data_IF_854208015963
#
_entry.id   IF_854208015963
#
_cell.length_a   1.000
_cell.length_b   1.000
_cell.length_c   1.000
_cell.angle_alpha   90.00
_cell.angle_beta   90.00
_cell.angle_gamma   90.00
#
_symmetry.space_group_name_H-M   'P 1'
#
loop_
_entity.id
_entity.type
_entity.pdbx_description
1 polymer ?
#
# COMPACT_ATOMS: atom_id res chain seq x y z
N UNK A 1 4.85 -28.39 39.61
CA UNK A 1 5.10 -27.31 38.90
C UNK A 1 5.99 -26.51 38.30
N UNK A 2 6.61 -27.22 36.93
CA UNK A 2 8.29 -26.82 36.40
C UNK A 2 8.03 -25.44 35.99
N UNK A 3 8.96 -24.58 36.82
CA UNK A 3 9.00 -23.07 36.16
C UNK A 3 9.96 -23.09 35.18
N UNK A 4 9.03 -22.57 33.99
CA UNK A 4 8.83 -22.33 32.05
C UNK A 4 10.41 -21.34 32.55
N UNK A 5 11.38 -21.64 32.46
CA UNK A 5 12.36 -20.73 32.13
C UNK A 5 12.06 -19.76 30.91
N UNK A 6 12.03 -18.77 30.74
CA UNK A 6 12.16 -17.83 29.98
C UNK A 6 13.47 -17.13 29.33
N UNK A 7 13.15 -18.28 28.16
CA UNK A 7 15.28 -18.13 27.10
C UNK A 7 14.98 -16.35 26.76
N UNK A 8 16.16 -15.70 27.19
CA UNK A 8 16.10 -15.01 26.93
C UNK A 8 17.00 -14.95 25.41
N UNK A 9 16.08 -13.95 24.15
CA UNK A 9 16.22 -14.56 23.17
C UNK A 9 17.88 -13.13 22.77
N UNK A 10 18.72 -13.60 23.17
CA UNK A 10 19.97 -12.49 22.94
C UNK A 10 19.60 -12.41 21.58
N UNK A 11 19.64 -10.91 20.97
CA UNK A 11 19.38 -10.34 19.68
C UNK A 11 21.21 -11.01 18.91
N UNK A 12 20.09 -11.27 17.37
CA UNK A 12 20.95 -11.96 16.33
C UNK A 12 21.96 -11.14 16.57
N UNK A 13 23.35 -11.54 15.92
CA UNK A 13 24.34 -10.30 15.22
C UNK A 13 23.70 -10.27 13.69
N UNK A 14 23.08 -9.18 13.48
CA UNK A 14 22.75 -9.42 11.94
C UNK A 14 24.23 -8.77 11.08
N UNK A 15 24.04 -10.02 10.01
CA UNK A 15 25.60 -9.83 9.24
C UNK A 15 25.45 -9.50 8.12
N UNK A 16 25.98 -8.53 7.19
CA UNK A 16 25.19 -8.28 5.77
C UNK A 16 26.52 -8.89 4.85
N UNK A 17 26.22 -9.36 3.47
CA UNK A 17 26.87 -9.72 2.64
C UNK A 17 27.93 -8.35 1.97
N UNK A 18 29.25 -8.78 1.92
CA UNK A 18 30.61 -7.91 1.33
C UNK A 18 29.60 -7.12 0.64
N UNK A 19 28.97 -7.56 -0.88
CA UNK A 19 28.67 -7.04 -1.99
C UNK A 19 27.22 -6.09 -1.81
N UNK A 20 27.08 -5.84 -0.81
CA UNK A 20 25.49 -5.59 -0.51
C UNK A 20 25.63 -3.80 -0.64
N UNK A 21 24.27 -3.26 -1.42
CA UNK A 21 24.17 -1.79 -2.01
C UNK A 21 23.30 -1.82 -1.29
N UNK A 22 22.17 -2.59 -1.24
CA UNK A 22 20.66 -2.05 -0.32
C UNK A 22 20.26 -2.77 0.57
N UNK A 23 20.01 -2.24 2.01
CA UNK A 23 19.20 -3.41 2.74
C UNK A 23 18.35 -2.27 3.91
N UNK A 24 16.97 -3.10 4.09
CA UNK A 24 16.24 -2.11 4.85
C UNK A 24 16.53 -2.92 6.64
N UNK A 25 16.42 -2.05 7.62
CA UNK A 25 16.45 -2.79 8.65
C UNK A 25 15.24 -2.46 9.32
N UNK A 26 14.89 -2.87 10.75
CA UNK A 26 13.75 -2.17 11.69
C UNK A 26 14.36 -2.49 13.01
N UNK A 27 13.95 -0.99 13.86
CA UNK A 27 13.97 -1.01 15.10
C UNK A 27 13.17 -1.68 15.74
N UNK A 28 12.84 -2.69 16.84
CA UNK A 28 11.90 -2.40 17.58
C UNK A 28 12.22 -1.90 18.81
N UNK A 29 11.67 -0.93 19.20
CA UNK A 29 11.67 0.05 20.43
C UNK A 29 10.25 -0.14 20.89
N UNK A 30 10.98 0.57 22.45
CA UNK A 30 9.55 0.60 23.40
C UNK A 30 10.10 1.52 24.52
N UNK A 31 9.28 2.39 24.92
CA UNK A 31 9.22 3.54 25.79
C UNK A 31 8.92 3.19 27.10
N UNK A 32 10.02 3.17 28.37
CA UNK A 32 9.57 3.37 29.73
C UNK A 32 8.94 3.38 29.79
N UNK A 33 8.18 4.63 29.77
CA UNK A 33 6.97 5.31 30.07
C UNK A 33 6.23 5.95 29.31
N UNK A 34 4.72 6.48 29.84
CA UNK A 34 4.28 6.93 28.70
C UNK A 34 5.08 8.93 28.51
N UNK A 35 5.02 8.73 27.15
CA UNK A 35 5.55 10.21 26.46
C UNK A 35 5.09 10.76 26.01
N UNK A 36 4.81 12.24 25.78
CA UNK A 36 4.36 13.30 24.74
C UNK A 36 5.43 13.45 23.82
N UNK A 37 5.03 13.25 22.30
CA UNK A 37 5.87 13.71 21.62
C UNK A 37 4.93 14.33 20.46
N UNK A 38 6.19 15.30 19.97
CA UNK A 38 5.93 16.64 19.23
C UNK A 38 5.57 15.94 17.83
N UNK A 39 4.42 16.53 16.95
CA UNK A 39 4.34 16.37 15.61
C UNK A 39 5.26 16.11 14.62
N UNK A 40 6.21 16.82 14.80
CA UNK A 40 7.66 16.90 13.70
C UNK A 40 8.22 15.61 14.36
N UNK A 41 8.10 14.93 15.11
CA UNK A 41 9.47 13.83 15.97
C UNK A 41 9.80 13.10 14.54
N UNK A 42 10.07 12.60 13.77
CA UNK A 42 10.52 12.18 12.15
C UNK A 42 11.90 12.92 11.84
N UNK A 43 11.89 14.96 12.55
CA UNK A 43 12.77 15.24 12.54
C UNK A 43 13.92 14.77 13.64
N UNK A 44 13.42 14.54 15.01
CA UNK A 44 14.17 13.82 16.00
C UNK A 44 14.87 12.74 15.75
N UNK A 45 14.29 11.73 14.88
CA UNK A 45 14.67 10.30 14.41
C UNK A 45 15.49 10.66 13.15
N UNK A 46 15.60 11.53 12.24
CA UNK A 46 16.56 11.99 11.29
C UNK A 46 17.74 12.41 11.88
N UNK A 47 18.10 13.08 12.68
CA UNK A 47 19.01 13.86 13.74
C UNK A 47 19.54 13.05 14.32
N UNK A 48 18.53 11.89 15.04
CA UNK A 48 19.54 10.95 15.86
C UNK A 48 20.16 10.48 14.73
N UNK A 49 19.65 10.07 13.39
CA UNK A 49 20.41 8.93 12.93
C UNK A 49 21.64 9.65 12.13
N UNK A 50 21.47 10.39 11.57
CA UNK A 50 22.88 11.15 11.21
C UNK A 50 23.52 11.22 12.35
N UNK A 51 23.29 11.71 13.72
CA UNK A 51 24.33 11.81 14.85
C UNK A 51 25.02 10.77 14.80
N UNK A 52 24.54 9.46 14.79
CA UNK A 52 24.91 8.10 15.16
C UNK A 52 25.79 8.02 14.03
N UNK A 53 26.21 8.69 12.86
CA UNK A 53 27.08 8.32 11.28
C UNK A 53 28.03 9.39 11.72
N UNK A 54 27.70 10.26 12.44
CA UNK A 54 28.39 11.45 12.53
C UNK A 54 29.63 11.06 13.76
N UNK A 55 29.21 10.59 14.50
CA UNK A 55 29.98 9.85 15.75
C UNK A 55 31.31 9.15 15.54
N UNK A 56 31.11 7.98 14.30
CA UNK A 56 31.85 7.40 14.00
C UNK A 56 32.29 7.74 12.50
N UNK A 57 31.52 8.45 11.56
CA UNK A 57 32.00 8.74 10.34
C UNK A 57 31.50 10.36 9.66
N UNK A 58 32.46 11.15 10.28
CA UNK A 58 31.75 12.78 10.25
C UNK A 58 31.92 12.86 8.69
N UNK A 59 32.94 12.20 7.56
CA UNK A 59 32.96 12.35 6.48
C UNK A 59 31.63 12.06 5.65
N UNK A 60 30.73 10.78 6.07
CA UNK A 60 29.86 10.14 5.76
C UNK A 60 28.62 11.28 5.51
N UNK A 61 28.55 11.37 7.59
CA UNK A 61 27.23 12.11 8.20
C UNK A 61 27.29 13.77 7.30
N UNK A 62 28.21 14.51 6.68
CA UNK A 62 28.66 15.82 5.56
C UNK A 62 28.15 14.99 4.52
N UNK A 63 28.33 13.85 3.75
CA UNK A 63 27.84 13.31 2.29
C UNK A 63 26.41 13.50 2.82
N UNK A 64 25.80 12.65 3.20
CA UNK A 64 24.54 12.22 4.55
C UNK A 64 23.14 13.86 4.05
N UNK A 65 24.21 14.62 4.92
CA UNK A 65 23.51 15.83 5.00
C UNK A 65 23.92 16.73 4.21
N UNK A 66 24.29 17.51 3.57
CA UNK A 66 25.16 18.47 2.28
C UNK A 66 25.13 18.02 1.02
N UNK A 67 24.74 16.42 0.64
CA UNK A 67 25.04 16.33 -0.42
C UNK A 67 23.96 16.91 -1.45
N UNK A 68 24.28 17.21 -2.70
CA UNK A 68 22.83 18.05 -3.41
C UNK A 68 22.45 16.76 -4.47
N UNK A 69 22.63 15.51 -4.10
CA UNK A 69 22.09 14.78 -5.07
C UNK A 69 21.17 13.82 -4.30
N UNK A 70 20.12 13.06 -4.67
CA UNK A 70 19.58 12.07 -3.40
C UNK A 70 20.33 12.07 -2.83
N UNK A 71 19.35 11.58 -1.44
CA UNK A 71 20.11 10.78 -0.37
C UNK A 71 19.99 9.65 -0.47
N UNK A 72 21.19 8.41 0.13
CA UNK A 72 21.57 7.46 -0.05
C UNK A 72 20.65 6.67 0.86
N UNK A 73 19.49 7.24 1.51
CA UNK A 73 18.92 6.67 2.58
C UNK A 73 17.71 6.68 2.86
N UNK A 74 16.14 6.42 3.78
CA UNK A 74 15.34 6.60 3.89
C UNK A 74 14.75 6.23 5.53
N UNK A 75 14.30 7.02 6.29
CA UNK A 75 13.39 7.07 7.18
C UNK A 75 12.11 6.18 7.74
N UNK A 76 11.63 5.47 8.16
CA UNK A 76 10.03 6.01 8.50
C UNK A 76 9.78 6.79 9.83
N UNK A 77 8.81 6.94 10.21
CA UNK A 77 7.69 7.40 11.11
C UNK A 77 7.41 6.19 12.12
N UNK A 78 7.03 6.44 13.62
CA UNK A 78 7.10 5.00 14.34
C UNK A 78 5.73 4.55 13.85
N UNK A 79 5.78 3.17 13.76
CA UNK A 79 4.64 2.62 13.40
C UNK A 79 4.20 2.01 14.98
N UNK A 80 2.69 2.19 15.43
CA UNK A 80 2.67 1.15 16.18
C UNK A 80 1.01 2.11 17.02
N UNK A 81 0.63 1.45 17.87
CA UNK A 81 -0.55 1.85 18.87
C UNK A 81 -0.11 3.57 19.43
N UNK A 82 -0.82 4.84 19.24
CA UNK A 82 -0.59 5.72 20.03
C UNK A 82 -1.65 5.85 20.46
N UNK A 83 -1.55 6.46 22.15
CA UNK A 83 -2.20 7.28 22.71
C UNK A 83 -2.48 8.50 22.02
N UNK A 84 -3.76 8.86 21.91
CA UNK A 84 -4.65 10.12 21.63
C UNK A 84 -5.23 10.82 22.64
N UNK A 85 -5.09 12.17 23.02
CA UNK A 85 -5.89 12.86 24.38
C UNK A 85 -5.18 14.46 23.30
N UNK A 86 -6.57 15.12 23.40
CA UNK A 86 -6.91 16.12 23.14
C UNK A 86 -5.19 17.12 22.03
N UNK A 87 -5.10 16.51 20.98
CA UNK A 87 -4.10 17.27 19.66
C UNK A 87 -3.16 16.23 19.89
N UNK A 88 -2.45 15.35 21.03
CA UNK A 88 -0.86 15.39 21.37
C UNK A 88 -1.02 13.93 21.27
N UNK A 89 -0.29 13.77 20.72
CA UNK A 89 0.71 12.27 20.08
C UNK A 89 1.39 11.24 21.34
N UNK A 90 0.77 10.79 21.89
CA UNK A 90 1.40 10.06 22.95
C UNK A 90 2.19 8.85 22.75
N UNK A 91 3.17 8.57 23.24
CA UNK A 91 3.72 7.04 23.25
C UNK A 91 3.22 6.31 24.50
N UNK A 92 2.88 5.03 24.39
CA UNK A 92 2.59 4.29 25.62
C UNK A 92 3.26 3.52 26.08
N UNK A 93 3.85 3.26 27.57
CA UNK A 93 4.95 2.45 28.23
C UNK A 93 4.65 1.27 27.89
N UNK A 94 5.97 0.62 27.68
CA UNK A 94 6.01 -0.95 27.28
C UNK A 94 5.48 -1.14 26.40
N UNK A 95 4.57 -0.35 25.06
CA UNK A 95 4.06 -0.90 24.17
C UNK A 95 5.56 -0.89 22.89
N UNK A 96 5.44 -1.68 21.97
CA UNK A 96 6.32 -1.78 20.81
C UNK A 96 5.86 -0.85 19.78
N UNK A 97 7.32 -0.50 19.32
CA UNK A 97 6.85 0.59 17.78
C UNK A 97 7.94 -0.27 17.15
N UNK A 98 7.52 -0.09 15.99
CA UNK A 98 8.63 0.12 15.01
C UNK A 98 9.20 1.23 14.33
N UNK A 99 10.28 1.15 14.01
CA UNK A 99 11.16 2.38 12.91
C UNK A 99 11.76 1.66 11.85
N UNK A 100 11.85 2.51 10.51
CA UNK A 100 12.50 1.45 9.56
C UNK A 100 13.73 2.37 9.17
N UNK A 101 14.96 2.01 8.53
CA UNK A 101 15.67 2.70 8.15
C UNK A 101 16.76 1.86 7.18
N UNK A 102 16.87 2.17 6.27
CA UNK A 102 16.78 1.83 4.68
C UNK A 102 17.88 2.39 4.30
N UNK A 103 19.25 1.41 3.77
CA UNK A 103 20.44 2.18 3.11
C UNK A 103 20.21 1.60 1.57
N UNK A 104 20.77 3.14 0.71
CA UNK A 104 20.36 2.83 -0.61
C UNK A 104 22.02 2.78 -1.27
N UNK A 105 22.99 2.74 -0.82
CA UNK A 105 24.17 2.99 -1.35
C UNK A 105 25.49 2.08 -0.27
N UNK A 106 25.85 1.49 -1.30
CA UNK A 106 27.72 0.69 -0.57
C UNK A 106 28.28 1.07 0.51
N UNK A 107 28.67 2.34 0.39
CA UNK A 107 28.76 3.26 1.28
C UNK A 107 28.03 2.98 2.73
N UNK A 108 26.99 3.41 2.93
CA UNK A 108 26.19 3.57 3.62
C UNK A 108 25.83 1.98 4.18
N UNK A 109 25.81 1.04 3.42
CA UNK A 109 25.48 -0.09 3.74
C UNK A 109 26.64 -0.74 5.08
N UNK A 110 28.23 -0.86 3.75
CA UNK A 110 29.23 -0.55 5.16
C UNK A 110 29.40 -0.37 6.20
N UNK A 111 29.28 1.31 6.54
CA UNK A 111 28.81 1.91 7.50
C UNK A 111 27.64 1.34 8.66
N UNK A 112 26.95 0.95 8.24
CA UNK A 112 25.39 -0.07 8.80
C UNK A 112 26.01 -0.95 9.23
N UNK A 113 26.55 -1.97 8.55
CA UNK A 113 27.38 -3.21 8.92
C UNK A 113 28.02 -3.18 10.33
N UNK A 114 28.90 -2.28 10.41
CA UNK A 114 29.46 -2.04 11.55
C UNK A 114 28.92 -1.51 12.66
N UNK A 115 28.37 -0.03 12.72
CA UNK A 115 27.16 0.32 13.13
C UNK A 115 26.30 -0.40 14.38
N UNK A 116 25.67 -2.04 13.43
CA UNK A 116 25.24 -2.67 13.83
C UNK A 116 25.49 -3.69 14.59
N UNK A 117 26.47 -3.89 14.77
CA UNK A 117 27.48 -4.29 15.63
C UNK A 117 27.43 -3.76 16.93
N UNK A 118 27.19 -1.96 17.05
CA UNK A 118 27.65 -1.03 18.45
C UNK A 118 26.80 -0.42 18.44
N UNK A 119 25.28 -1.15 18.43
CA UNK A 119 24.19 -0.12 18.60
C UNK A 119 23.82 0.46 19.77
N UNK A 120 23.95 1.35 20.15
CA UNK A 120 23.42 2.13 21.05
C UNK A 120 21.87 1.37 22.24
N UNK A 121 21.86 1.45 23.24
CA UNK A 121 20.60 0.89 24.07
C UNK A 121 19.64 1.97 23.75
N UNK A 122 19.70 2.92 23.51
CA UNK A 122 18.40 4.05 23.29
C UNK A 122 18.40 4.79 22.16
N UNK A 123 17.19 5.19 21.50
CA UNK A 123 17.19 6.24 21.07
C UNK A 123 16.70 7.42 21.68
N UNK A 124 17.27 8.62 21.70
CA UNK A 124 17.44 9.95 22.27
C UNK A 124 16.53 10.24 21.49
N UNK A 125 15.04 10.83 21.69
CA UNK A 125 14.13 11.68 21.20
C UNK A 125 13.36 12.66 21.84
N UNK A 126 14.71 13.47 22.11
CA UNK A 126 14.14 14.64 23.30
C UNK A 126 13.61 14.32 24.52
N UNK A 127 12.92 14.70 25.06
CA UNK A 127 11.97 13.92 25.87
C UNK A 127 11.30 12.79 26.32
N UNK A 128 11.88 11.63 25.21
CA UNK A 128 10.81 10.45 25.02
C UNK A 128 12.21 9.41 24.53
N UNK A 129 12.88 9.10 25.78
CA UNK A 129 13.74 7.92 25.48
C UNK A 129 13.47 6.67 24.91
N UNK A 130 13.68 5.79 24.02
CA UNK A 130 13.48 4.63 23.38
C UNK A 130 14.46 3.63 23.21
N UNK A 131 14.11 2.51 24.09
CA UNK A 131 14.58 1.78 23.93
C UNK A 131 14.95 0.82 23.05
N UNK A 132 15.84 0.42 22.37
CA UNK A 132 16.47 -0.78 21.40
C UNK A 132 16.07 -1.96 21.77
N UNK A 133 15.07 -2.98 21.53
CA UNK A 133 14.80 -4.13 21.95
C UNK A 133 15.10 -5.30 21.00
N UNK A 134 14.77 -4.88 20.19
CA UNK A 134 15.75 -5.91 19.33
C UNK A 134 15.74 -4.67 17.80
N UNK A 135 16.68 -5.24 16.66
CA UNK A 135 17.22 -5.11 15.23
C UNK A 135 16.63 -6.19 14.32
N UNK A 136 16.29 -6.13 13.35
CA UNK A 136 15.46 -7.17 12.16
C UNK A 136 15.90 -6.82 10.69
N UNK A 137 16.42 -7.75 9.96
CA UNK A 137 16.25 -7.10 8.22
C UNK A 137 14.42 -6.91 8.19
N UNK A 138 14.17 -5.87 7.73
CA UNK A 138 13.32 -5.91 7.49
C UNK A 138 13.10 -5.82 5.76
N UNK A 139 13.95 -5.49 4.92
CA UNK A 139 14.31 -5.44 3.40
C UNK A 139 15.77 -6.12 3.37
N UNK A 140 15.35 -7.47 2.50
CA UNK A 140 16.59 -8.44 2.44
C UNK A 140 18.06 -7.84 1.85
N UNK A 141 19.05 -7.74 2.45
CA UNK A 141 20.40 -7.52 1.62
C UNK A 141 20.82 -8.15 -0.07
N UNK A 142 20.62 -6.86 -0.49
CA UNK A 142 20.89 -6.80 -1.84
C UNK A 142 21.48 -6.11 -3.00
N UNK A 143 21.65 -6.34 -4.16
CA UNK A 143 22.77 -5.18 -5.32
C UNK A 143 21.30 -5.01 -6.47
N UNK A 144 21.80 -3.67 -6.82
CA UNK A 144 20.85 -3.43 -7.77
C UNK A 144 20.76 -3.78 -9.28
N UNK A 145 22.25 -5.00 -9.29
CA UNK A 145 22.19 -5.86 -10.45
C UNK A 145 20.81 -7.01 -10.20
N UNK A 146 21.24 -7.70 -8.90
CA UNK A 146 20.00 -8.66 -8.54
C UNK A 146 18.67 -8.17 -8.67
N UNK A 147 18.24 -7.24 -8.56
CA UNK A 147 17.40 -6.24 -8.83
C UNK A 147 16.57 -6.17 -10.22
N UNK A 148 17.11 -5.93 -11.40
CA UNK A 148 17.12 -6.40 -12.26
C UNK A 148 17.52 -7.41 -13.14
N UNK A 149 17.81 -8.41 -12.74
CA UNK A 149 18.00 -9.82 -13.11
C UNK A 149 17.31 -10.47 -12.98
N UNK A 150 16.40 -10.01 -12.14
CA UNK A 150 14.83 -11.01 -11.46
C UNK A 150 13.87 -11.05 -12.63
N UNK A 151 14.17 -11.99 -13.42
CA UNK A 151 13.84 -12.27 -14.74
C UNK A 151 12.24 -13.35 -14.37
N UNK A 152 11.82 -13.52 -12.92
CA UNK A 152 10.27 -14.24 -12.65
C UNK A 152 9.71 -13.38 -12.10
N UNK A 153 9.96 -12.05 -11.95
CA UNK A 153 9.07 -11.17 -11.64
C UNK A 153 7.30 -11.42 -12.33
N UNK A 154 6.56 -10.76 -12.15
CA UNK A 154 4.99 -10.84 -12.71
C UNK A 154 5.10 -9.01 -13.25
N UNK A 155 4.20 -8.96 -14.56
CA UNK A 155 4.22 -7.79 -14.13
C UNK A 155 3.27 -7.03 -13.83
N UNK A 156 2.25 -7.65 -13.30
CA UNK A 156 1.59 -6.87 -12.11
C UNK A 156 2.23 -6.34 -11.29
N UNK A 157 1.91 -5.39 -10.69
CA UNK A 157 3.08 -4.56 -9.22
C UNK A 157 1.96 -4.28 -8.14
N UNK A 158 1.56 -4.45 -7.29
CA UNK A 158 0.93 -4.05 -6.09
C UNK A 158 2.45 -3.39 -5.18
N UNK A 159 1.68 -1.60 -4.79
CA UNK A 159 2.37 -0.95 -3.90
C UNK A 159 1.52 -0.52 -3.36
N UNK A 160 1.93 -0.61 -1.86
CA UNK A 160 1.17 -0.31 -0.86
C UNK A 160 1.98 1.22 -0.34
N UNK A 161 1.56 2.01 0.15
CA UNK A 161 2.05 3.52 0.77
C UNK A 161 1.29 3.99 2.44
N UNK A 162 2.39 3.26 2.98
CA UNK A 162 2.21 3.53 4.58
C UNK A 162 1.93 4.40 5.14
N UNK A 163 2.99 5.23 4.44
CA UNK A 163 3.43 6.83 5.07
C UNK A 163 2.68 7.74 3.94
N UNK A 164 2.16 8.93 4.22
CA UNK A 164 1.72 9.94 3.24
C UNK A 164 3.19 10.09 2.12
N UNK A 165 2.47 9.79 0.66
CA UNK A 165 3.16 10.19 -0.23
C UNK A 165 3.03 11.40 -0.91
N UNK A 166 3.74 12.06 -1.37
CA UNK A 166 3.69 13.35 -2.36
C UNK A 166 4.49 13.70 -3.16
N UNK A 167 4.20 14.35 -4.57
CA UNK A 167 5.03 14.71 -5.26
C UNK A 167 5.30 16.29 -5.36
N UNK A 168 6.35 16.82 -6.27
CA UNK A 168 6.81 18.15 -6.99
C UNK A 168 6.12 18.49 -8.01
N UNK A 169 5.10 19.28 -8.08
CA UNK A 169 4.56 19.81 -9.69
C UNK A 169 4.19 21.46 -9.90
N UNK A 170 4.85 21.62 -10.64
CA UNK A 170 5.03 23.50 -10.78
C UNK A 170 4.69 24.12 -9.06
N UNK A 171 5.69 23.73 -8.50
CA UNK A 171 5.88 23.98 -7.30
C UNK A 171 4.71 23.96 -5.96
N UNK A 172 3.88 22.97 -6.49
CA UNK A 172 2.48 22.12 -5.86
C UNK A 172 2.81 20.78 -5.67
N UNK A 173 2.58 20.23 -4.02
CA UNK A 173 1.99 19.01 -3.69
C UNK A 173 1.22 18.53 -4.68
N UNK A 174 1.64 17.33 -5.51
CA UNK A 174 0.73 16.64 -6.03
C UNK A 174 0.33 14.92 -5.32
N UNK A 175 -0.64 14.88 -4.37
CA UNK A 175 -1.05 13.77 -3.77
C UNK A 175 -1.55 12.73 -4.49
N UNK A 176 -1.17 12.19 -5.78
CA UNK A 176 -1.98 11.61 -7.13
C UNK A 176 -1.08 10.07 -7.40
N UNK A 177 -1.35 9.18 -7.12
CA UNK A 177 -0.51 8.15 -7.72
C UNK A 177 -0.11 7.87 -8.95
N UNK A 178 0.39 8.65 -9.89
CA UNK A 178 0.68 8.30 -11.65
C UNK A 178 1.44 7.67 -11.78
N UNK A 179 1.69 6.45 -12.50
CA UNK A 179 2.79 5.80 -13.01
C UNK A 179 3.99 7.05 -13.27
N UNK A 180 3.81 8.14 -13.89
CA UNK A 180 4.92 8.67 -14.63
C UNK A 180 5.66 9.20 -12.79
N UNK A 181 5.47 10.20 -12.27
CA UNK A 181 5.22 10.41 -10.63
C UNK A 181 6.06 9.19 -9.81
N UNK A 182 5.46 8.17 -10.00
CA UNK A 182 5.77 6.91 -9.17
C UNK A 182 7.24 6.46 -9.70
N UNK A 183 6.89 6.50 -11.00
CA UNK A 183 8.47 5.60 -11.52
C UNK A 183 9.60 6.46 -12.08
N UNK A 184 9.27 7.73 -11.86
CA UNK A 184 10.33 9.21 -11.71
C UNK A 184 10.55 9.35 -10.52
N UNK A 185 10.28 8.99 -9.49
CA UNK A 185 10.90 8.60 -8.02
C UNK A 185 11.70 7.88 -7.73
N UNK A 186 11.39 6.73 -8.26
CA UNK A 186 12.22 5.17 -8.37
C UNK A 186 13.64 5.54 -8.84
N UNK A 187 13.31 5.86 -10.34
CA UNK A 187 14.18 5.93 -11.27
C UNK A 187 15.87 7.19 -11.04
N UNK A 188 14.78 8.28 -10.43
CA UNK A 188 16.19 8.95 -9.98
C UNK A 188 17.14 8.72 -9.15
N UNK A 189 16.64 7.71 -7.99
CA UNK A 189 17.32 6.90 -6.88
C UNK A 189 18.46 5.72 -6.89
N UNK A 190 17.51 4.93 -8.51
CA UNK A 190 18.27 4.00 -9.43
C UNK A 190 19.28 5.16 -10.10
N UNK A 191 19.68 5.70 -10.60
CA UNK A 191 20.37 6.84 -11.87
C UNK A 191 21.41 7.50 -10.75
N UNK A 192 21.44 7.75 -9.82
CA UNK A 192 22.17 8.17 -8.60
C UNK A 192 23.11 7.01 -7.70
N UNK A 193 22.74 5.80 -7.64
CA UNK A 193 23.07 4.78 -6.60
C UNK A 193 23.62 3.77 -7.39
N UNK A 194 23.03 3.25 -8.70
CA UNK A 194 23.01 1.91 -9.34
C UNK A 194 23.85 1.13 -10.14
N UNK A 195 24.92 2.57 -10.33
CA UNK A 195 26.11 2.18 -11.03
C UNK A 195 25.79 2.19 -12.78
N UNK A 196 23.94 1.89 -13.11
CA UNK A 196 23.71 1.18 -13.75
C UNK A 196 22.37 2.58 -14.59
N UNK A 197 23.19 3.56 -15.02
CA UNK A 197 21.89 4.92 -15.55
C UNK A 197 21.09 4.52 -16.67
N UNK A 198 20.14 5.09 -16.60
CA UNK A 198 18.82 4.74 -17.64
C UNK A 198 18.79 6.26 -18.46
N UNK A 199 18.73 6.49 -19.15
CA UNK A 199 17.83 7.98 -20.34
C UNK A 199 16.37 7.51 -19.79
N UNK A 200 16.57 8.93 -18.51
CA UNK A 200 14.66 8.85 -18.09
C UNK A 200 13.94 9.46 -19.23
N UNK A 201 14.22 9.99 -20.24
CA UNK A 201 13.08 10.78 -20.48
C UNK A 201 12.01 9.42 -21.39
N UNK A 202 12.92 8.71 -22.18
CA UNK A 202 12.32 7.71 -23.05
C UNK A 202 11.54 6.77 -22.04
N UNK A 203 12.47 6.19 -20.84
CA UNK A 203 12.11 5.50 -19.95
C UNK A 203 10.78 5.99 -19.62
N UNK A 204 10.30 7.33 -19.15
CA UNK A 204 9.43 7.77 -18.59
C UNK A 204 8.15 8.18 -18.95
N UNK A 205 8.27 8.32 -20.37
CA UNK A 205 7.62 8.28 -21.87
C UNK A 205 7.15 6.98 -21.94
N UNK A 206 7.55 5.55 -22.06
CA UNK A 206 7.37 4.30 -22.06
C UNK A 206 6.48 4.34 -20.95
N UNK A 207 6.44 4.39 -19.93
CA UNK A 207 6.09 4.57 -18.20
C UNK A 207 4.18 4.95 -18.90
N UNK A 208 4.22 6.37 -19.45
CA UNK A 208 3.24 7.09 -19.08
C UNK A 208 2.17 6.18 -20.32
N UNK A 209 2.95 5.72 -21.65
CA UNK A 209 2.08 4.95 -22.47
C UNK A 209 1.77 3.01 -22.12
N UNK A 210 2.65 2.70 -21.06
CA UNK A 210 2.27 1.67 -21.04
C UNK A 210 2.02 0.77 -19.80
N UNK A 211 2.52 1.72 -18.55
CA UNK A 211 2.08 1.47 -17.32
C UNK A 211 0.95 2.00 -17.09
N UNK A 212 -0.26 1.59 -16.75
CA UNK A 212 -1.80 1.33 -16.09
C UNK A 212 -2.02 0.76 -14.57
N UNK A 213 -2.73 1.92 -14.36
CA UNK A 213 -3.85 1.82 -12.82
C UNK A 213 -4.38 0.65 -12.76
N UNK A 214 -4.29 -0.68 -12.75
CA UNK A 214 -5.33 -1.61 -12.93
C UNK A 214 -6.19 -1.65 -11.73
N UNK A 215 -5.88 -1.11 -10.20
CA UNK A 215 -6.61 -1.35 -9.32
C UNK A 215 -5.70 -0.02 -8.23
N UNK A 216 -6.88 0.79 -7.41
CA UNK A 216 -6.08 1.59 -6.42
C UNK A 216 -7.43 2.06 -5.29
N UNK A 217 -6.77 2.30 -4.01
CA UNK A 217 -7.61 2.33 -3.15
C UNK A 217 -6.95 3.24 -2.22
N UNK A 218 -7.22 5.05 -1.87
CA UNK A 218 -6.01 5.70 -1.47
C UNK A 218 -6.92 6.53 -0.77
N UNK A 219 -6.34 7.08 0.16
CA UNK A 219 -6.68 8.42 1.15
C UNK A 219 -5.98 9.57 0.98
N UNK A 220 -6.65 10.59 0.41
CA UNK A 220 -5.05 12.03 1.23
C UNK A 220 -5.50 12.55 2.48
N UNK A 221 -4.11 12.88 2.98
CA UNK A 221 -4.38 13.46 4.26
C UNK A 221 -2.97 14.56 4.15
N UNK A 222 -3.27 15.22 5.15
CA UNK A 222 -2.24 16.50 5.61
C UNK A 222 -1.55 15.92 6.66
N UNK A 223 -0.02 15.93 6.61
CA UNK A 223 1.11 16.05 7.74
C UNK A 223 2.14 17.06 7.76
N UNK A 224 2.32 17.24 8.73
CA UNK A 224 3.81 17.69 8.80
C UNK A 224 5.05 17.38 8.54
N UNK A 225 5.32 18.50 7.17
CA UNK A 225 6.72 18.28 6.16
C UNK A 225 8.04 18.36 6.16
N UNK A 226 8.37 18.38 8.11
CA UNK A 226 9.93 18.63 8.29
C UNK A 226 9.67 20.41 8.49
N UNK A 227 10.63 21.14 8.58
CA UNK A 227 11.13 22.74 8.73
C UNK A 227 9.93 23.78 8.93
N UNK A 228 9.22 23.51 8.14
CA UNK A 228 7.85 24.60 7.36
C UNK A 228 6.82 23.66 6.59
N UNK A 229 5.71 23.93 7.48
CA UNK A 229 4.49 23.86 6.26
C UNK A 229 4.21 22.28 6.39
N UNK A 230 2.43 22.23 6.27
CA UNK A 230 2.17 21.18 6.16
C UNK A 230 2.19 20.39 4.69
N UNK A 231 2.31 19.11 4.51
CA UNK A 231 2.70 18.59 3.03
C UNK A 231 1.48 17.49 2.71
N UNK A 232 0.68 17.83 1.65
CA UNK A 232 -0.70 16.98 1.34
C UNK A 232 0.08 15.61 0.35
N UNK A 233 -0.40 14.74 0.85
CA UNK A 233 -0.19 13.78 0.29
C UNK A 233 -1.08 12.14 0.55
N UNK A 234 -0.84 10.89 -0.54
CA UNK A 234 -1.96 10.18 -0.14
C UNK A 234 -1.28 8.84 0.55
N UNK A 235 -2.20 7.75 1.19
CA UNK A 235 -1.71 6.83 1.47
C UNK A 235 -2.76 5.73 1.26
N UNK A 236 -1.98 4.27 1.14
CA UNK A 236 -3.37 3.37 0.18
C UNK A 236 -2.24 2.45 -0.31
N UNK A 237 -2.90 1.88 -1.27
CA UNK A 237 -2.75 0.76 -2.53
C UNK A 237 -3.01 0.87 -3.96
N UNK A 238 -2.07 0.92 -5.02
CA UNK A 238 -2.44 0.67 -5.84
C UNK A 238 -1.25 -0.21 -6.84
N UNK A 239 -2.37 -0.88 -7.72
CA UNK A 239 -2.03 -2.18 -8.62
C UNK A 239 -1.53 -1.25 -9.96
N UNK A 240 -0.40 -1.63 -10.44
CA UNK A 240 -0.24 -1.34 -11.91
C UNK A 240 0.28 -2.86 -12.21
N UNK A 241 -0.21 -2.49 -14.05
CA UNK A 241 -0.03 -3.15 -14.84
C UNK A 241 0.50 -3.05 -16.30
N UNK A 242 0.90 -3.53 -16.85
CA UNK A 242 1.57 -3.01 -18.03
C UNK A 242 0.51 -3.35 -19.43
N UNK A 243 0.38 -2.59 -20.58
CA UNK A 243 -0.35 -2.61 -21.65
C UNK A 243 0.34 -3.81 -22.37
N UNK A 244 -0.77 -4.06 -23.48
CA UNK A 244 0.24 -4.69 -24.25
C UNK A 244 1.35 -4.62 -24.97
N UNK A 245 1.37 -3.25 -25.35
CA UNK A 245 2.91 -2.52 -26.21
C UNK A 245 3.91 -2.48 -25.56
N UNK A 246 4.05 -2.97 -24.01
CA UNK A 246 4.78 -2.89 -23.17
C UNK A 246 6.26 -3.49 -23.42
N UNK A 247 5.53 -5.12 -24.12
CA UNK A 247 6.35 -6.27 -24.62
C UNK A 247 7.20 -5.73 -25.87
N UNK A 248 7.28 -5.10 -26.55
CA UNK A 248 8.10 -4.35 -27.36
C UNK A 248 9.46 -3.89 -26.93
N UNK A 249 9.35 -3.33 -25.79
CA UNK A 249 10.64 -2.80 -24.85
C UNK A 249 10.89 -3.43 -23.70
N UNK A 250 11.47 -5.02 -23.98
CA UNK A 250 12.00 -6.08 -22.53
C UNK A 250 12.75 -5.79 -21.61
N UNK A 251 13.63 -4.67 -22.27
CA UNK A 251 14.52 -3.84 -21.18
C UNK A 251 13.83 -3.00 -20.23
N UNK A 252 12.85 -1.96 -20.98
CA UNK A 252 11.79 -1.05 -19.79
C UNK A 252 11.37 -1.88 -19.21
N UNK A 253 10.36 -3.40 -19.55
CA UNK A 253 9.64 -4.02 -18.43
C UNK A 253 10.98 -4.85 -17.91
N UNK A 254 11.49 -5.27 -17.74
CA UNK A 254 12.62 -5.49 -16.74
C UNK A 254 12.86 -4.79 -15.97
N UNK A 255 13.37 -3.11 -16.20
CA UNK A 255 13.12 -1.91 -15.00
C UNK A 255 12.08 -1.69 -14.43
N UNK A 256 11.25 -1.69 -14.72
CA UNK A 256 9.77 -1.59 -14.33
C UNK A 256 9.66 -2.34 -13.08
N UNK A 257 10.27 -3.89 -13.18
CA UNK A 257 10.28 -4.30 -12.25
C UNK A 257 11.78 -4.80 -10.76
N UNK A 258 12.18 -3.95 -11.59
CA UNK A 258 13.47 -3.65 -10.86
C UNK A 258 12.83 -1.91 -9.83
N UNK A 259 12.31 -1.55 -10.46
CA UNK A 259 12.16 -0.15 -9.61
C UNK A 259 11.17 -0.59 -8.79
N UNK A 260 10.10 -1.70 -8.66
CA UNK A 260 9.14 -2.01 -8.69
C UNK A 260 9.94 -2.61 -7.24
N UNK A 261 10.24 -3.66 -7.54
CA UNK A 261 11.58 -3.79 -6.01
C UNK A 261 12.06 -3.18 -5.36
N UNK A 262 12.79 -1.75 -6.20
CA UNK A 262 13.67 -0.85 -5.50
C UNK A 262 12.67 -0.21 -4.36
N UNK A 263 11.20 -0.09 -4.67
CA UNK A 263 10.53 1.02 -3.76
C UNK A 263 10.36 0.94 -2.02
N UNK A 264 10.22 -0.69 -1.75
CA UNK A 264 10.26 -0.54 -0.49
C UNK A 264 11.38 -0.30 0.28
N UNK A 265 12.59 0.26 -0.25
CA UNK A 265 13.82 0.31 0.00
C UNK A 265 14.20 1.91 0.14
N UNK A 266 13.69 2.60 -1.30
CA UNK A 266 13.85 4.16 -1.29
C UNK A 266 12.74 4.94 -1.37
N UNK A 267 11.81 3.90 -0.86
CA UNK A 267 10.21 4.67 -0.64
C UNK A 267 10.09 5.59 -1.89
N UNK A 268 8.61 6.59 -1.87
CA UNK A 268 8.34 7.26 -3.27
C UNK A 268 8.26 8.94 -2.15
N UNK A 269 8.21 9.21 -3.58
CA UNK A 269 7.85 10.79 -4.11
C UNK A 269 9.43 11.46 -3.15
N UNK A 270 8.39 12.40 -2.28
CA UNK A 270 10.02 13.15 -1.52
C UNK A 270 9.96 12.98 0.16
N UNK A 271 11.12 13.80 0.61
CA UNK A 271 11.13 13.41 2.14
C UNK A 271 10.90 12.36 2.56
N UNK A 272 11.52 11.65 2.00
CA UNK A 272 11.45 9.98 2.18
C UNK A 272 12.71 9.90 3.61
N UNK A 273 13.57 10.46 3.82
CA UNK A 273 14.23 10.58 4.92
C UNK A 273 13.63 11.56 5.82
N UNK A 274 12.41 11.97 6.23
CA UNK A 274 11.78 12.51 7.22
C UNK A 274 10.53 11.94 7.33
N UNK A 275 10.72 10.22 6.71
CA UNK A 275 9.58 9.78 7.48
C UNK A 275 8.59 9.52 6.57
N UNK A 276 7.90 10.05 5.09
CA UNK A 276 7.13 10.07 4.09
C UNK A 276 7.65 9.46 3.26
N UNK A 277 6.73 8.87 2.28
CA UNK A 277 6.78 7.87 1.10
C UNK A 277 7.31 6.50 1.63
N UNK A 278 7.10 6.15 2.67
CA UNK A 278 7.24 4.73 3.38
C UNK A 278 6.56 3.67 2.27
N UNK A 279 6.79 3.05 1.59
CA UNK A 279 6.46 2.06 0.44
C UNK A 279 6.81 0.65 0.92
N UNK A 280 5.66 -0.09 0.42
CA UNK A 280 5.67 -1.89 1.05
C UNK A 280 4.71 -2.65 -0.55
N UNK A 281 5.82 -3.34 -0.91
CA UNK A 281 5.31 -4.25 -1.88
C UNK A 281 4.43 -5.02 -1.26
N UNK A 282 2.97 -5.21 -2.57
CA UNK A 282 1.93 -6.26 -2.06
C UNK A 282 0.71 -5.29 -1.77
N UNK A 283 -0.72 -5.55 -1.96
CA UNK A 283 -1.48 -5.06 -1.42
C UNK A 283 -2.05 -5.12 0.32
N UNK A 284 -1.60 -4.03 1.16
CA UNK A 284 -1.41 -4.41 2.27
C UNK A 284 -2.73 -3.27 3.05
N UNK A 285 -3.99 -2.92 2.40
CA UNK A 285 -4.84 -2.68 2.41
C UNK A 285 -5.36 -3.79 3.27
N UNK A 286 -6.31 -3.35 4.56
CA UNK A 286 -7.47 -4.27 5.23
C UNK A 286 -8.99 -3.59 4.50
N UNK A 287 -9.06 -5.04 4.21
CA UNK A 287 -10.32 -4.29 2.90
C UNK A 287 -11.18 -3.86 4.43
N UNK A 288 -12.07 -2.79 4.54
CA UNK A 288 -13.05 -2.67 4.85
C UNK A 288 -14.50 -2.77 3.90
N UNK A 289 -14.77 -4.26 3.86
CA UNK A 289 -15.47 -4.53 2.73
C UNK A 289 -16.78 -3.67 2.90
N UNK A 290 -17.09 -2.44 2.11
CA UNK A 290 -18.13 -1.75 1.59
C UNK A 290 -18.88 -2.46 0.75
N UNK A 291 -19.77 -3.49 0.66
CA UNK A 291 -20.69 -3.98 -0.21
C UNK A 291 -21.38 -3.02 -1.03
N UNK A 292 -20.47 -2.78 -2.21
CA UNK A 292 -21.71 -1.40 -2.97
C UNK A 292 -22.60 -2.91 -3.54
N UNK A 293 -23.28 -3.20 -2.97
CA UNK A 293 -24.48 -3.76 -3.89
C UNK A 293 -25.23 -2.76 -5.32
N UNK A 294 -24.93 -2.94 -6.03
CA UNK A 294 -25.43 -2.84 -7.12
C UNK A 294 -27.00 -2.91 -7.30
N UNK A 295 -27.90 -2.53 -7.59
CA UNK A 295 -29.23 -1.97 -7.37
C UNK A 295 -28.86 -3.32 -8.47
N UNK A 296 -28.65 -3.85 -9.33
CA UNK A 296 -28.65 -5.00 -10.33
C UNK A 296 -28.05 -6.14 -9.73
N UNK A 297 -27.07 -6.09 -9.27
CA UNK A 297 -27.43 -7.10 -8.68
C UNK A 297 -28.25 -7.59 -7.69
N UNK A 298 -28.76 -6.55 -6.63
CA UNK A 298 -29.99 -6.61 -5.78
C UNK A 298 -31.12 -7.45 -6.83
N UNK A 299 -31.63 -7.07 -7.97
CA UNK A 299 -32.84 -6.96 -8.60
C UNK A 299 -31.96 -8.64 -9.08
N UNK A 300 -31.01 -8.68 -9.74
CA UNK A 300 -30.41 -10.41 -9.99
C UNK A 300 -30.84 -11.32 -8.97
N UNK A 301 -30.54 -11.11 -7.83
CA UNK A 301 -30.38 -11.44 -6.72
C UNK A 301 -31.81 -12.47 -6.26
N UNK A 302 -32.54 -11.12 -6.06
CA UNK A 302 -34.12 -11.27 -6.26
C UNK A 302 -34.83 -12.04 -7.20
N UNK A 303 -34.72 -11.94 -8.61
CA UNK A 303 -35.08 -12.72 -9.64
C UNK A 303 -34.81 -14.20 -9.68
N UNK A 304 -33.21 -14.70 -9.36
CA UNK A 304 -33.29 -15.73 -9.15
C UNK A 304 -33.85 -16.52 -7.65
N UNK A 305 -34.12 -15.77 -6.32
CA UNK A 305 -34.69 -16.17 -5.18
C UNK A 305 -36.26 -16.49 -5.46
N UNK A 306 -37.02 -15.55 -6.76
CA UNK A 306 -38.54 -15.94 -6.36
C UNK A 306 -38.48 -16.91 -7.56
N UNK A 307 -37.49 -17.10 -8.83
CA UNK A 307 -37.48 -18.08 -9.41
C UNK A 307 -37.19 -19.55 -9.07
N UNK A 308 -36.69 -19.50 -7.52
CA UNK A 308 -36.52 -20.55 -7.21
C UNK A 308 -37.92 -20.95 -6.28
N UNK A 309 -38.51 -20.00 -5.95
CA UNK A 309 -39.60 -20.59 -4.82
C UNK A 309 -40.76 -20.57 -6.37
N UNK A 310 -41.03 -20.56 -6.87
CA UNK A 310 -41.63 -20.47 -8.22
C UNK A 310 -41.86 -21.86 -9.21
N UNK A 311 -40.08 -22.60 -9.16
CA UNK A 311 -39.88 -24.06 -9.47
C UNK A 311 -40.30 -24.95 -8.68
N UNK A 312 -40.00 -24.46 -7.36
CA UNK A 312 -39.95 -25.36 -5.65
C UNK A 312 -41.70 -25.84 -5.67
N UNK A 313 -42.86 -24.95 -6.66
CA UNK A 313 -44.07 -25.05 -6.24
C UNK A 313 -44.68 -25.54 -8.02
N UNK A 314 -43.58 -25.98 -9.24
CA UNK A 314 -44.25 -26.51 -10.13
C UNK A 314 -43.91 -28.17 -10.24
N UNK A 315 -45.40 -28.61 -10.50
CA UNK A 315 -45.77 -30.26 -10.27
C UNK A 315 -44.86 -31.23 -11.76
N UNK A 316 -44.18 -30.01 -12.71
CA UNK A 316 -43.52 -31.12 -13.74
C UNK A 316 -41.98 -30.11 -13.95
N UNK A 317 -40.92 -30.40 -13.63
CA UNK A 317 -40.11 -30.15 -13.92
C UNK A 317 -39.15 -30.20 -15.11
N UNK A 318 -39.50 -30.90 -15.69
CA UNK A 318 -38.80 -31.83 -17.06
C UNK A 318 -38.89 -30.72 -18.07
N UNK A 319 -38.57 -29.50 -17.99
CA UNK A 319 -38.75 -28.62 -19.46
C UNK A 319 -38.69 -27.35 -19.65
N UNK A 320 -37.84 -26.67 -20.64
CA UNK A 320 -36.84 -25.37 -20.28
C UNK A 320 -38.10 -24.58 -20.99
N UNK A 321 -39.60 -24.81 -21.02
CA UNK A 321 -40.48 -23.81 -20.99
C UNK A 321 -41.31 -23.80 -19.47
N UNK A 322 -40.98 -24.23 -18.66
CA UNK A 322 -41.25 -24.39 -17.14
C UNK A 322 -40.36 -23.21 -16.58
N UNK A 323 -39.00 -23.27 -16.65
CA UNK A 323 -38.10 -22.59 -16.15
C UNK A 323 -38.42 -20.49 -16.59
N UNK A 324 -38.35 -21.07 -17.74
CA UNK A 324 -38.47 -19.96 -18.92
C UNK A 324 -39.62 -19.03 -18.61
N UNK A 325 -40.96 -19.72 -17.93
CA UNK A 325 -42.18 -18.81 -17.55
C UNK A 325 -42.06 -18.57 -15.94
N UNK A 326 -41.05 -19.47 -15.22
CA UNK A 326 -40.95 -19.00 -14.13
C UNK A 326 -39.91 -18.00 -13.97
N UNK A 327 -38.79 -17.63 -14.78
CA UNK A 327 -37.87 -16.77 -14.57
C UNK A 327 -38.43 -15.32 -15.13
N UNK A 328 -39.48 -15.48 -16.03
CA UNK A 328 -40.00 -14.07 -16.78
C UNK A 328 -41.30 -13.33 -15.74
N UNK A 329 -41.41 -14.81 -15.11
CA UNK A 329 -42.88 -14.25 -13.79
C UNK A 329 -41.80 -13.43 -13.03
N UNK A 330 -40.55 -13.83 -12.05
CA UNK A 330 -39.43 -13.72 -11.26
C UNK A 330 -38.98 -12.34 -11.61
N UNK A 331 -38.94 -12.06 -13.13
CA UNK A 331 -38.17 -10.82 -13.31
C UNK A 331 -40.02 -9.69 -13.21
N UNK A 332 -40.67 -9.75 -13.64
CA UNK A 332 -41.59 -8.77 -13.66
C UNK A 332 -42.02 -8.54 -12.20
N UNK A 333 -41.96 -9.68 -11.18
CA UNK A 333 -42.38 -9.41 -10.06
C UNK A 333 -40.98 -8.43 -9.37
N UNK A 334 -39.56 -9.00 -9.32
CA UNK A 334 -38.84 -8.54 -8.71
C UNK A 334 -38.38 -6.60 -8.89
N UNK A 335 -38.75 -6.14 -10.45
CA UNK A 335 -39.08 -5.40 -10.79
C UNK A 335 -39.95 -4.22 -10.35
N UNK A 336 -41.63 -5.20 -10.10
CA UNK A 336 -42.55 -4.55 -9.57
C UNK A 336 -41.99 -4.43 -7.83
N UNK A 337 -41.34 -5.02 -7.19
CA UNK A 337 -40.85 -4.50 -5.89
C UNK A 337 -39.34 -3.67 -5.48
N UNK A 338 -38.95 -3.70 -6.79
CA UNK A 338 -38.05 -2.34 -6.87
C UNK A 338 -38.62 -0.96 -7.08
N UNK A 339 -40.02 -0.90 -7.38
CA UNK A 339 -40.84 0.26 -7.56
C UNK A 339 -41.00 0.24 -8.83
N UNK A 340 -40.99 -0.26 -10.11
CA UNK A 340 -41.47 0.35 -11.13
C UNK A 340 -42.82 0.03 -11.75
N UNK A 341 -43.20 0.83 -12.48
CA UNK A 341 -44.42 0.64 -13.05
C UNK A 341 -45.01 -0.52 -14.08
N UNK A 342 -45.83 -1.27 -13.78
CA UNK A 342 -46.46 -2.24 -14.93
C UNK A 342 -47.11 -1.57 -15.80
N UNK A 343 -47.03 -0.45 -16.38
CA UNK A 343 -46.61 0.40 -17.90
C UNK A 343 -45.70 -0.13 -18.41
N UNK A 344 -44.16 0.23 -17.30
CA UNK A 344 -42.94 0.53 -17.74
C UNK A 344 -43.03 -1.45 -17.99
N UNK A 345 -42.99 -1.48 -17.14
CA UNK A 345 -42.50 -3.01 -16.96
C UNK A 345 -43.17 -3.80 -18.75
N UNK A 346 -44.08 -3.62 -19.05
CA UNK A 346 -45.21 -4.38 -20.27
C UNK A 346 -44.14 -3.43 -21.10
N UNK A 347 -43.95 -2.73 -21.64
CA UNK A 347 -43.45 -1.85 -22.67
C UNK A 347 -41.92 -1.96 -22.51
N UNK A 348 -41.09 -2.59 -21.81
CA UNK A 348 -39.87 -2.63 -22.07
C UNK A 348 -39.64 -4.19 -22.24
N UNK A 349 -40.56 -5.00 -21.61
CA UNK A 349 -40.48 -6.31 -22.19
C UNK A 349 -41.21 -7.08 -23.32
N UNK A 350 -41.93 -5.58 -23.94
CA UNK A 350 -43.32 -6.29 -25.06
C UNK A 350 -43.98 -7.39 -24.72
N UNK A 351 -44.46 -7.18 -23.47
CA UNK A 351 -45.52 -7.83 -23.02
C UNK A 351 -46.97 -7.10 -22.46
N UNK A 352 -48.08 -7.60 -23.42
CA UNK A 352 -49.59 -6.97 -22.31
C UNK A 352 -49.53 -6.59 -21.42
N UNK A 353 -49.82 -5.50 -21.10
CA UNK A 353 -50.14 -4.89 -20.21
C UNK A 353 -50.99 -6.06 -19.04
N UNK A 354 -51.95 -6.18 -19.44
CA UNK A 354 -52.58 -7.69 -18.61
C UNK A 354 -52.29 -8.77 -18.47
N UNK A 355 -51.41 -9.04 -18.93
CA UNK A 355 -50.55 -10.16 -19.31
C UNK A 355 -49.65 -9.86 -17.72
N UNK A 356 -48.49 -8.77 -17.67
CA UNK A 356 -47.92 -8.09 -16.29
C UNK A 356 -48.76 -8.28 -15.04
N UNK A 357 -49.67 -7.52 -15.11
CA UNK A 357 -50.48 -7.89 -13.89
C UNK A 357 -50.92 -9.20 -13.59
N UNK A 358 -51.26 -9.83 -14.57
CA UNK A 358 -51.76 -11.56 -14.32
C UNK A 358 -50.45 -12.31 -13.59
N UNK A 359 -49.47 -11.81 -14.02
CA UNK A 359 -48.34 -12.33 -13.70
C UNK A 359 -47.90 -11.89 -12.25
N UNK A 360 -48.05 -10.72 -11.95
CA UNK A 360 -47.50 -10.21 -10.82
C UNK A 360 -48.35 -10.59 -9.74
N UNK A 361 -49.81 -10.88 -10.28
CA UNK A 361 -50.94 -11.36 -9.02
C UNK A 361 -50.90 -13.06 -8.99
N UNK A 362 -50.20 -13.46 -9.58
CA UNK A 362 -50.08 -15.35 -9.38
C UNK A 362 -49.23 -15.18 -8.44
N UNK A 363 -47.92 -14.40 -8.98
CA UNK A 363 -46.34 -14.77 -8.43
C UNK A 363 -46.78 -14.27 -6.64
N UNK A 364 -47.29 -12.76 -6.41
CA UNK A 364 -47.73 -12.69 -5.34
C UNK A 364 -47.98 -13.55 -4.20
N UNK A 365 -49.61 -14.22 -4.78
CA UNK A 365 -50.37 -15.39 -3.74
C UNK A 365 -49.17 -16.38 -4.17
N UNK A 366 -48.44 -17.22 -5.11
CA UNK A 366 -47.48 -18.01 -4.77
C UNK A 366 -46.54 -17.89 -3.63
N UNK A 367 -45.60 -16.42 -3.62
CA UNK A 367 -44.40 -16.12 -2.79
C UNK A 367 -45.43 -15.90 -1.14
N UNK A 368 -46.64 -15.72 -1.03
CA UNK A 368 -47.67 -15.52 0.30
C UNK A 368 -47.64 -16.99 0.92
N UNK A 369 -47.85 -18.30 0.17
CA UNK A 369 -48.22 -19.56 0.19
C UNK A 369 -46.45 -20.16 0.76
N UNK A 370 -45.73 -19.33 0.38
CA UNK A 370 -43.74 -20.02 0.79
C UNK A 370 -43.29 -19.65 2.03
#
# INVERSE_FOLDING_TARGET
MPIRRTRKKSSAIITLPTDTELVGIVFHISPASNYTIFPEYAKGLHAWFLNQVRQTNPELSTYLHDGESEKPFTISRLQGKFLSNDAKLQLAADSNYQWYVSALSSRLVAWMADWLQNLPKTIELHNAPLQIKSVEIAHPATTYKKLLENKKAKNTLSLSYISPTSFRRKKHHFPLPLPFNIFQSYLRRWNDFSNLPVEQDTFLEWVDENVIIQRHQISTTRVPGGKRGLVTGFTGAVEFGLGKEASKEPEYVNLYRALGKLAPYCGTGHKTTFGLGQTRLGWLIEEEKIEVVSPQELLANRIAQITEILMSKQKRTGGSRAISVCQKRAAIMARRETGESLQDIATDLDIPYETVKTYVKLTRKMLAES
#
